data_IF_486745881722
#
_entry.id   IF_486745881722
#
_cell.length_a   1.000
_cell.length_b   1.000
_cell.length_c   1.000
_cell.angle_alpha   90.00
_cell.angle_beta   90.00
_cell.angle_gamma   90.00
#
_symmetry.space_group_name_H-M   'P 1'
#
loop_
_entity.id
_entity.type
_entity.pdbx_description
1 polymer ?
#
# COMPACT_ATOMS: atom_id res chain seq x y z
N UNK A 1 -68.39 -15.79 49.74
CA UNK A 1 -69.39 -16.04 48.62
C UNK A 1 -69.25 -15.53 47.39
N UNK A 2 -68.84 -16.67 46.07
CA UNK A 2 -68.88 -16.68 44.89
C UNK A 2 -67.74 -15.98 44.03
N UNK A 3 -66.81 -16.79 43.18
CA UNK A 3 -66.10 -16.38 42.13
C UNK A 3 -67.00 -15.99 40.83
N UNK A 4 -66.33 -15.63 39.95
CA UNK A 4 -65.14 -15.81 39.48
C UNK A 4 -63.86 -14.67 38.94
N UNK A 5 -62.44 -15.13 38.82
CA UNK A 5 -62.25 -15.48 36.99
C UNK A 5 -62.41 -14.11 36.03
N UNK A 6 -61.18 -13.57 35.28
CA UNK A 6 -60.59 -13.83 33.96
C UNK A 6 -59.21 -13.28 33.61
N UNK A 7 -58.93 -14.61 32.84
CA UNK A 7 -57.21 -15.12 32.52
C UNK A 7 -57.18 -13.75 31.44
N UNK A 8 -56.21 -13.35 31.10
CA UNK A 8 -55.28 -13.35 29.67
C UNK A 8 -54.09 -12.79 29.49
N UNK A 9 -53.17 -13.99 29.44
CA UNK A 9 -52.11 -13.80 29.06
C UNK A 9 -51.84 -12.61 27.31
N UNK A 10 -51.46 -12.42 26.75
CA UNK A 10 -50.52 -12.38 25.35
C UNK A 10 -49.37 -11.11 25.11
N UNK A 11 -48.66 -11.31 25.00
CA UNK A 11 -47.19 -11.15 23.65
C UNK A 11 -46.99 -9.90 23.47
N UNK A 12 -46.04 -9.24 24.27
CA UNK A 12 -45.21 -8.32 23.42
C UNK A 12 -44.66 -8.64 21.98
N UNK A 13 -45.38 -8.40 20.67
CA UNK A 13 -44.71 -8.85 19.61
C UNK A 13 -43.42 -8.08 19.52
N UNK A 14 -42.89 -9.14 19.15
CA UNK A 14 -41.12 -8.21 18.91
C UNK A 14 -41.67 -8.17 17.12
N UNK A 15 -41.32 -6.40 16.83
CA UNK A 15 -41.28 -6.43 15.65
C UNK A 15 -39.84 -6.26 15.17
N UNK A 16 -39.39 -7.99 14.44
CA UNK A 16 -38.76 -7.79 13.25
C UNK A 16 -38.56 -6.76 12.21
N UNK A 17 -37.39 -6.32 12.52
CA UNK A 17 -37.12 -4.92 11.49
C UNK A 17 -36.91 -5.44 10.44
N UNK A 18 -37.51 -5.53 9.32
CA UNK A 18 -37.15 -6.04 7.34
C UNK A 18 -36.15 -6.13 7.46
N UNK A 19 -35.32 -7.19 6.98
CA UNK A 19 -33.83 -7.54 6.76
C UNK A 19 -33.82 -6.84 5.31
N UNK A 20 -32.86 -5.69 4.99
CA UNK A 20 -32.99 -5.04 4.04
C UNK A 20 -32.23 -6.36 2.51
N UNK A 21 -32.85 -5.67 1.51
CA UNK A 21 -32.34 -6.95 0.99
C UNK A 21 -31.35 -6.60 0.10
N UNK A 22 -30.20 -7.30 0.33
CA UNK A 22 -29.18 -6.96 -0.39
C UNK A 22 -28.95 -6.11 -1.64
N UNK A 23 -28.52 -5.47 -2.25
CA UNK A 23 -29.16 -4.79 -3.52
C UNK A 23 -28.39 -5.52 -4.28
N UNK A 24 -29.23 -6.00 -5.08
CA UNK A 24 -28.74 -7.05 -6.61
C UNK A 24 -27.38 -5.92 -7.38
N UNK A 25 -26.44 -6.01 -7.21
CA UNK A 25 -25.80 -5.27 -7.74
C UNK A 25 -26.01 -6.18 -9.48
N UNK A 26 -26.72 -4.90 -10.49
CA UNK A 26 -26.90 -5.22 -11.43
C UNK A 26 -25.61 -4.74 -11.99
N UNK A 27 -24.79 -5.56 -12.52
CA UNK A 27 -23.78 -5.34 -13.97
C UNK A 27 -24.58 -4.08 -14.46
N UNK A 28 -23.74 -3.16 -15.11
CA UNK A 28 -24.23 -2.13 -16.05
C UNK A 28 -24.13 -2.89 -17.31
N UNK A 29 -25.21 -2.69 -17.64
CA UNK A 29 -25.46 -2.93 -19.37
C UNK A 29 -24.62 -1.84 -19.97
N UNK A 30 -23.75 -2.70 -20.70
CA UNK A 30 -22.47 -2.32 -21.39
C UNK A 30 -22.29 -0.87 -22.82
N UNK A 31 -23.84 -0.90 -22.80
CA UNK A 31 -23.83 0.63 -23.68
C UNK A 31 -23.47 1.91 -24.12
N UNK A 32 -23.90 2.45 -22.98
CA UNK A 32 -22.93 3.64 -22.23
C UNK A 32 -22.15 3.92 -21.40
N UNK A 33 -21.45 3.28 -20.83
CA UNK A 33 -20.33 3.50 -20.06
C UNK A 33 -19.04 4.07 -20.90
N UNK A 34 -19.23 5.68 -21.02
CA UNK A 34 -17.94 6.32 -21.12
C UNK A 34 -16.88 6.08 -20.07
N UNK A 35 -15.59 5.57 -20.41
CA UNK A 35 -14.96 5.03 -19.87
C UNK A 35 -13.85 6.36 -19.28
N UNK A 36 -13.09 6.78 -20.62
CA UNK A 36 -12.74 8.48 -20.50
C UNK A 36 -13.10 9.76 -21.40
N UNK A 37 -13.87 10.41 -20.76
CA UNK A 37 -14.39 11.59 -21.67
C UNK A 37 -13.84 12.22 -22.43
N UNK A 38 -13.90 12.05 -23.76
CA UNK A 38 -13.10 12.97 -24.86
C UNK A 38 -12.02 11.96 -25.35
N UNK A 39 -12.51 10.72 -25.28
CA UNK A 39 -12.00 9.55 -26.37
C UNK A 39 -12.83 8.38 -26.57
N UNK A 40 -12.01 8.57 -27.85
CA UNK A 40 -12.69 7.15 -28.40
C UNK A 40 -12.97 5.75 -27.87
N UNK A 41 -14.06 5.26 -27.51
CA UNK A 41 -14.13 3.96 -26.35
C UNK A 41 -13.70 2.95 -26.91
N UNK A 42 -13.58 2.66 -28.33
CA UNK A 42 -13.29 1.72 -28.57
C UNK A 42 -11.56 1.46 -28.68
N UNK A 43 -11.04 2.54 -28.91
CA UNK A 43 -9.34 3.05 -28.78
C UNK A 43 -8.80 2.41 -27.33
N UNK A 44 -9.87 3.10 -26.54
CA UNK A 44 -9.65 2.93 -24.62
C UNK A 44 -9.83 1.25 -24.29
N UNK A 45 -10.85 0.70 -25.28
CA UNK A 45 -10.98 -1.02 -24.72
C UNK A 45 -9.92 -1.52 -25.27
N UNK A 46 -9.73 -1.71 -26.36
CA UNK A 46 -8.38 -2.04 -27.22
C UNK A 46 -7.25 -2.55 -26.17
N UNK A 47 -6.68 -0.84 -26.41
CA UNK A 47 -5.80 -0.64 -25.44
C UNK A 47 -5.67 -0.65 -24.10
N UNK A 48 -7.25 -1.09 -23.10
CA UNK A 48 -7.03 -1.49 -21.73
C UNK A 48 -5.83 -2.65 -21.26
N UNK A 49 -6.11 -3.81 -22.58
CA UNK A 49 -4.77 -4.83 -22.02
C UNK A 49 -3.39 -4.67 -22.61
N UNK A 50 -3.15 -3.72 -23.23
CA UNK A 50 -1.65 -3.40 -23.33
C UNK A 50 -1.34 -2.54 -22.33
N UNK A 51 -2.09 -1.47 -21.62
CA UNK A 51 -1.87 -0.20 -20.56
C UNK A 51 -0.82 -1.15 -19.67
N UNK A 52 -1.13 -2.16 -19.07
CA UNK A 52 -0.40 -2.88 -18.46
C UNK A 52 1.55 -2.85 -18.25
N UNK A 53 1.43 -3.09 -19.66
CA UNK A 53 3.21 -3.09 -20.19
C UNK A 53 3.65 -1.24 -20.57
N UNK A 54 2.88 -0.32 -20.47
CA UNK A 54 3.08 1.14 -20.67
C UNK A 54 3.39 1.52 -19.11
N UNK A 55 2.31 1.35 -18.89
CA UNK A 55 1.87 1.89 -17.30
C UNK A 55 2.50 1.33 -15.90
N UNK A 56 2.91 1.81 -14.91
CA UNK A 56 2.82 1.02 -13.74
C UNK A 56 1.83 0.85 -13.07
N UNK A 57 1.47 -0.30 -12.11
CA UNK A 57 0.33 -0.28 -11.08
C UNK A 57 -0.25 0.80 -10.68
N UNK A 58 0.97 1.74 -10.48
CA UNK A 58 0.31 3.25 -9.54
C UNK A 58 -0.65 4.08 -10.09
N UNK A 59 -0.36 4.06 -11.82
CA UNK A 59 -0.61 5.12 -12.46
C UNK A 59 -1.86 4.40 -13.35
N UNK A 60 -1.61 2.78 -13.64
CA UNK A 60 -2.70 2.09 -13.86
C UNK A 60 -4.06 2.26 -12.83
N UNK A 61 -3.47 2.76 -11.73
CA UNK A 61 -5.15 2.26 -10.50
C UNK A 61 -5.20 3.81 -10.71
N UNK A 62 -4.60 4.77 -10.90
CA UNK A 62 -4.96 6.12 -10.51
C UNK A 62 -5.70 6.35 -11.83
N UNK A 63 -5.67 5.83 -13.21
CA UNK A 63 -6.37 5.89 -14.34
C UNK A 63 -7.43 5.08 -14.17
N UNK A 64 -7.72 4.09 -13.33
CA UNK A 64 -8.63 2.82 -12.71
C UNK A 64 -9.58 3.77 -12.16
N UNK A 65 -9.46 4.78 -11.46
CA UNK A 65 -10.03 5.68 -10.53
C UNK A 65 -10.70 6.93 -11.41
N UNK A 66 -10.23 7.18 -12.10
CA UNK A 66 -10.82 8.37 -13.41
C UNK A 66 -12.12 8.13 -13.45
N UNK A 67 -12.66 6.73 -13.58
CA UNK A 67 -14.56 6.36 -13.90
C UNK A 67 -14.37 5.05 -13.47
N UNK A 68 -15.48 4.80 -13.14
CA UNK A 68 -16.29 3.89 -12.37
C UNK A 68 -16.55 2.50 -13.36
N UNK A 69 -16.65 2.90 -14.89
CA UNK A 69 -16.58 2.25 -16.37
C UNK A 69 -14.97 1.75 -16.40
N UNK A 70 -14.11 2.56 -15.79
CA UNK A 70 -12.68 2.20 -16.57
C UNK A 70 -11.83 1.09 -14.86
N UNK A 71 -12.47 1.42 -13.91
CA UNK A 71 -12.36 0.58 -12.69
C UNK A 71 -12.89 -0.67 -12.94
N UNK A 72 -14.10 -1.41 -13.71
CA UNK A 72 -14.46 -2.33 -13.36
C UNK A 72 -14.04 -3.37 -14.71
N UNK A 73 -13.27 -2.24 -15.70
CA UNK A 73 -12.85 -3.00 -17.09
C UNK A 73 -11.45 -3.41 -16.68
N UNK A 74 -10.77 -2.71 -15.82
CA UNK A 74 -9.08 -2.58 -15.36
C UNK A 74 -9.38 -3.58 -14.08
N UNK A 75 -10.25 -3.82 -13.43
CA UNK A 75 -10.84 -4.42 -12.41
C UNK A 75 -10.26 -6.10 -13.12
N UNK A 76 -11.10 -6.56 -14.40
CA UNK A 76 -11.24 -7.68 -14.65
C UNK A 76 -10.00 -8.13 -15.51
N UNK A 77 -9.29 -6.95 -16.37
CA UNK A 77 -7.87 -7.16 -16.71
C UNK A 77 -6.93 -7.38 -15.75
N UNK A 78 -6.87 -6.50 -14.98
CA UNK A 78 -5.75 -6.27 -13.98
C UNK A 78 -5.65 -6.66 -12.48
N UNK A 79 -6.90 -5.72 -12.25
CA UNK A 79 -6.90 -6.19 -10.21
C UNK A 79 -7.42 -7.14 -9.87
N UNK A 80 -8.46 -8.22 -10.64
CA UNK A 80 -8.60 -9.48 -10.02
C UNK A 80 -7.67 -10.63 -10.52
N UNK A 81 -6.99 -10.60 -11.76
CA UNK A 81 -5.90 -11.34 -11.38
C UNK A 81 -4.43 -11.20 -10.93
N UNK A 82 -3.93 -9.69 -10.01
CA UNK A 82 -3.32 -9.72 -9.20
C UNK A 82 -3.86 -9.70 -8.02
N UNK A 83 -5.01 -9.66 -7.94
CA UNK A 83 -6.10 -10.10 -6.65
C UNK A 83 -5.93 -11.63 -6.08
N UNK A 84 -5.85 -12.44 -7.02
CA UNK A 84 -6.24 -14.01 -7.24
C UNK A 84 -5.36 -14.84 -7.37
N UNK A 85 -3.65 -13.81 -7.80
CA UNK A 85 -2.59 -14.79 -7.60
C UNK A 85 -2.12 -15.85 -6.78
N UNK A 86 -1.83 -16.57 -6.73
CA UNK A 86 -1.10 -17.63 -5.55
C UNK A 86 -0.23 -16.84 -4.70
N UNK A 87 0.80 -15.92 -5.52
CA UNK A 87 2.02 -15.26 -5.01
C UNK A 87 1.54 -14.70 -3.92
N UNK A 88 0.25 -14.13 -3.60
CA UNK A 88 -0.99 -13.27 -2.77
C UNK A 88 -1.61 -14.06 -1.70
N UNK A 89 -1.58 -15.43 -1.52
CA UNK A 89 -2.70 -16.38 -1.43
C UNK A 89 -2.75 -16.24 0.52
N UNK A 90 -0.81 -15.99 0.72
CA UNK A 90 -0.47 -15.91 2.50
C UNK A 90 -1.42 -14.57 2.98
N UNK A 91 -2.17 -13.57 1.89
CA UNK A 91 -2.45 -12.31 2.17
C UNK A 91 -4.08 -12.23 2.98
N UNK A 92 -4.46 -13.46 1.80
CA UNK A 92 -6.30 -13.91 2.14
C UNK A 92 -6.97 -14.20 3.55
N UNK A 93 -5.92 -15.18 3.73
CA UNK A 93 -5.48 -15.90 4.55
C UNK A 93 -6.19 -15.09 6.36
N UNK A 94 -5.66 -13.70 5.92
CA UNK A 94 -5.64 -12.75 7.42
C UNK A 94 -7.07 -12.18 6.94
N UNK A 95 -7.88 -12.73 8.42
CA UNK A 95 -9.61 -12.34 8.52
C UNK A 95 -9.53 -10.82 8.58
N UNK A 96 -8.78 -10.16 8.34
CA UNK A 96 -8.60 -7.98 8.59
C UNK A 96 -8.98 -8.02 6.85
N UNK A 97 -7.84 -8.89 5.63
CA UNK A 97 -7.67 -8.76 4.73
C UNK A 97 -9.28 -8.58 4.23
N UNK A 98 -9.86 -9.45 4.41
CA UNK A 98 -11.42 -10.26 3.82
C UNK A 98 -12.07 -8.91 4.36
N UNK A 99 -11.79 -8.45 5.13
CA UNK A 99 -12.72 -7.51 5.07
C UNK A 99 -12.49 -6.13 4.40
N UNK A 100 -11.50 -6.01 3.73
CA UNK A 100 -10.82 -4.68 2.98
C UNK A 100 -11.61 -4.50 1.92
N UNK A 101 -12.07 -3.24 1.95
CA UNK A 101 -12.44 -3.39 0.22
C UNK A 101 -11.59 -3.19 -1.31
N UNK A 102 -12.05 -3.96 -2.40
CA UNK A 102 -10.69 -4.44 -3.21
C UNK A 102 -9.92 -2.89 -3.42
N UNK A 103 -10.05 -2.16 -3.58
CA UNK A 103 -9.35 -0.94 -4.26
C UNK A 103 -8.73 -0.55 -3.09
N UNK A 104 -9.20 -0.88 -1.91
CA UNK A 104 -8.02 -0.57 -0.58
C UNK A 104 -7.10 -1.73 -0.75
N UNK A 105 -7.56 -2.87 -0.96
CA UNK A 105 -6.25 -4.31 -0.81
C UNK A 105 -5.24 -3.57 -2.18
N UNK A 106 -5.83 -3.60 -3.32
CA UNK A 106 -4.28 -3.31 -4.35
C UNK A 106 -3.84 -1.80 -4.25
N UNK A 107 -4.52 -1.17 -3.30
CA UNK A 107 -3.64 0.04 -2.55
C UNK A 107 -2.29 -0.35 -1.58
N UNK A 108 -2.96 -1.55 -0.83
CA UNK A 108 -1.77 -1.68 0.47
C UNK A 108 -0.88 -2.80 -0.68
N UNK A 109 -1.31 -3.56 -1.28
CA UNK A 109 -0.49 -4.34 -1.97
C UNK A 109 0.73 -3.33 -2.74
N UNK A 110 0.13 -2.61 -3.53
CA UNK A 110 0.73 -1.58 -4.38
C UNK A 110 1.88 -0.82 -3.36
N UNK A 111 1.44 -0.25 -2.48
CA UNK A 111 2.38 0.53 -1.20
C UNK A 111 3.64 -0.64 -0.38
N UNK A 112 3.22 -1.84 -1.02
CA UNK A 112 4.29 -2.68 -0.41
C UNK A 112 5.29 -3.39 -0.80
N UNK A 113 4.97 -3.16 -2.35
CA UNK A 113 5.81 -3.37 -3.50
C UNK A 113 5.81 -2.16 -4.44
N UNK A 114 6.25 -1.57 -3.97
CA UNK A 114 6.85 -0.68 -5.00
C UNK A 114 8.04 0.09 -4.31
N UNK A 115 9.20 -0.01 -4.70
CA UNK A 115 10.48 0.23 -4.73
C UNK A 115 10.40 2.14 -4.35
N UNK A 116 10.62 2.75 -3.54
CA UNK A 116 10.86 3.74 -2.90
C UNK A 116 11.81 4.42 -4.43
N UNK A 117 13.04 3.64 -4.43
CA UNK A 117 14.25 4.23 -5.38
C UNK A 117 13.83 3.71 -6.90
N UNK A 118 13.51 3.29 -7.41
CA UNK A 118 13.00 3.15 -8.92
C UNK A 118 11.82 2.76 -9.43
N UNK A 119 10.84 3.36 -8.03
CA UNK A 119 9.79 3.24 -8.18
C UNK A 119 9.06 1.90 -9.09
N UNK A 120 9.66 0.80 -9.40
CA UNK A 120 9.29 -0.56 -9.84
C UNK A 120 8.64 -1.22 -8.60
N UNK A 121 7.69 -2.04 -9.61
CA UNK A 121 6.97 -3.04 -8.94
C UNK A 121 7.45 -4.21 -8.53
N UNK A 122 7.58 -4.74 -7.12
CA UNK A 122 8.56 -6.42 -7.25
C UNK A 122 7.07 -7.28 -6.71
N UNK A 123 7.64 -8.49 -7.30
CA UNK A 123 6.61 -10.10 -6.94
C UNK A 123 6.44 -10.41 -5.63
N UNK A 124 8.30 -9.62 -5.52
CA UNK A 124 7.99 -10.34 -3.73
C UNK A 124 7.73 -8.73 -2.72
N UNK A 125 7.50 -8.87 -1.60
CA UNK A 125 7.07 -8.11 -0.49
C UNK A 125 8.71 -7.59 -0.39
N UNK A 126 8.46 -6.08 -0.65
CA UNK A 126 9.88 -5.38 -0.35
C UNK A 126 9.59 -5.25 1.12
N UNK A 127 11.14 -5.91 1.82
CA UNK A 127 11.16 -5.89 3.29
C UNK A 127 11.91 -4.07 3.46
N UNK A 128 11.38 -3.69 4.47
CA UNK A 128 12.01 -2.31 5.05
C UNK A 128 13.28 -3.03 5.49
N UNK A 129 14.02 -1.79 4.97
CA UNK A 129 15.54 -1.99 5.32
C UNK A 129 15.94 -1.59 6.41
N UNK A 130 15.13 -0.81 7.11
CA UNK A 130 14.67 -1.02 8.44
C UNK A 130 13.83 -1.38 9.28
N UNK A 131 13.40 -2.47 10.37
CA UNK A 131 12.39 -2.94 10.88
C UNK A 131 12.02 -2.06 11.17
N UNK A 132 10.85 -1.24 11.42
CA UNK A 132 9.91 -0.21 12.26
C UNK A 132 10.46 1.32 12.02
N UNK A 133 10.73 1.52 10.42
CA UNK A 133 10.53 2.55 9.93
C UNK A 133 10.04 2.31 8.47
N UNK A 134 8.73 2.52 8.22
CA UNK A 134 7.99 2.13 6.88
C UNK A 134 8.43 3.35 5.67
N UNK A 135 9.55 3.78 6.17
CA UNK A 135 9.72 5.06 4.85
C UNK A 135 11.05 4.59 3.95
N UNK A 136 11.52 3.01 4.39
CA UNK A 136 12.71 2.96 3.74
C UNK A 136 12.60 1.15 2.80
N UNK A 137 11.08 1.69 1.93
CA UNK A 137 10.99 0.21 1.06
C UNK A 137 12.27 0.43 -0.26
N UNK A 138 13.03 -0.84 -0.31
CA UNK A 138 13.61 -0.67 -1.85
C UNK A 138 13.87 -2.21 -2.17
N UNK A 139 13.83 -2.44 -3.55
CA UNK A 139 13.39 -3.94 -4.13
C UNK A 139 15.41 -4.15 -3.57
N UNK A 140 15.45 -5.81 -3.76
CA UNK A 140 16.61 -6.32 -3.59
C UNK A 140 17.63 -5.62 -4.24
N UNK A 141 17.96 -5.29 -5.22
CA UNK A 141 18.78 -4.67 -6.57
C UNK A 141 19.08 -3.89 -5.93
N UNK A 142 17.73 -2.18 -5.13
CA UNK A 142 18.73 -1.13 -5.00
C UNK A 142 18.74 -1.53 -3.53
N UNK A 143 18.71 -2.03 -2.76
CA UNK A 143 18.94 -2.51 -2.16
C UNK A 143 20.83 -3.08 -1.52
N UNK A 144 21.13 -3.53 -2.74
CA UNK A 144 22.63 -3.68 -3.01
C UNK A 144 23.83 -2.08 -3.38
N UNK A 145 22.60 -1.71 -3.61
CA UNK A 145 23.63 -0.14 -4.37
C UNK A 145 24.33 0.75 -2.79
N UNK A 146 25.44 1.47 -3.27
CA UNK A 146 25.86 1.92 -2.51
C UNK A 146 25.58 2.93 -1.34
N UNK A 147 24.45 3.80 -2.22
CA UNK A 147 23.36 4.45 -1.34
C UNK A 147 22.72 3.73 -0.33
N UNK A 148 22.51 2.42 -0.19
CA UNK A 148 21.64 1.70 0.88
C UNK A 148 22.95 1.29 1.68
N UNK A 149 24.19 1.27 1.35
CA UNK A 149 25.31 0.60 2.26
C UNK A 149 25.30 1.15 3.87
N UNK A 150 25.43 0.68 5.25
CA UNK A 150 25.70 0.93 6.28
C UNK A 150 27.21 1.82 6.28
N UNK A 151 27.31 2.89 6.72
CA UNK A 151 28.56 3.80 7.03
C UNK A 151 28.35 3.63 8.61
N UNK A 152 29.42 3.36 9.46
CA UNK A 152 29.71 3.83 10.65
C UNK A 152 29.89 5.01 11.17
N UNK A 153 29.16 4.96 12.30
CA UNK A 153 29.43 6.76 13.14
C UNK A 153 30.62 7.86 13.09
N UNK A 154 31.60 6.94 13.46
CA UNK A 154 33.08 7.68 13.08
C UNK A 154 33.36 7.91 11.48
N UNK A 155 33.20 6.87 10.61
CA UNK A 155 33.40 7.23 9.19
C UNK A 155 32.66 8.32 8.64
N UNK A 156 30.78 8.15 9.42
CA UNK A 156 30.59 9.72 9.08
C UNK A 156 30.89 10.48 8.89
N UNK A 157 31.38 10.72 10.38
CA UNK A 157 31.71 12.17 11.20
C UNK A 157 33.30 12.69 10.12
N UNK A 158 33.82 11.37 10.26
CA UNK A 158 35.08 11.70 9.40
C UNK A 158 35.10 12.53 7.47
N UNK A 159 34.56 11.74 7.07
CA UNK A 159 34.01 11.78 5.59
C UNK A 159 33.03 13.23 4.98
N UNK A 160 32.29 13.33 5.66
CA UNK A 160 31.39 14.11 5.79
C UNK A 160 31.16 15.33 6.72
N UNK A 161 32.17 15.39 7.29
CA UNK A 161 32.42 16.65 8.13
C UNK A 161 31.32 17.06 9.05
N UNK A 162 30.55 16.07 9.68
CA UNK A 162 29.41 16.09 10.51
C UNK A 162 29.62 16.10 11.91
N UNK A 163 29.28 16.61 12.37
CA UNK A 163 29.10 16.58 14.20
C UNK A 163 28.13 15.71 14.57
N UNK A 164 28.44 15.17 15.84
CA UNK A 164 27.44 14.62 16.59
C UNK A 164 26.25 14.79 16.55
N UNK A 165 26.18 16.22 17.20
CA UNK A 165 24.45 16.82 16.94
C UNK A 165 23.85 16.57 15.54
N UNK A 166 23.91 16.70 14.51
CA UNK A 166 23.99 16.14 13.46
C UNK A 166 23.33 14.58 13.23
N UNK A 167 24.07 14.04 13.03
CA UNK A 167 23.98 12.34 12.99
C UNK A 167 22.85 11.88 14.07
N UNK A 168 22.45 12.53 15.21
CA UNK A 168 21.18 11.87 16.70
C UNK A 168 20.04 12.49 15.88
N UNK A 169 20.09 13.41 14.66
CA UNK A 169 18.97 13.41 14.33
C UNK A 169 18.21 12.61 12.93
N UNK A 170 19.20 11.79 12.70
CA UNK A 170 18.74 10.93 12.13
C UNK A 170 18.68 9.49 12.17
N UNK A 171 17.80 8.05 11.38
CA UNK A 171 18.21 6.99 12.55
C UNK A 171 19.49 5.85 11.89
N UNK A 172 20.03 5.09 13.38
CA UNK A 172 21.40 4.36 13.21
C UNK A 172 20.32 2.85 13.80
N UNK A 173 21.17 2.25 13.08
CA UNK A 173 21.13 0.96 13.50
C UNK A 173 22.11 0.48 15.11
N UNK A 174 21.72 -0.17 16.02
CA UNK A 174 23.14 -0.06 16.60
C UNK A 174 23.74 -1.73 16.76
N UNK A 175 24.85 -2.29 16.11
CA UNK A 175 25.47 -3.20 16.22
C UNK A 175 26.05 -4.00 17.59
N UNK A 176 25.54 -4.65 18.08
CA UNK A 176 26.50 -5.18 19.23
C UNK A 176 28.02 -5.71 19.14
N UNK A 177 28.90 -5.89 19.70
CA UNK A 177 30.27 -5.49 19.56
C UNK A 177 31.12 -6.22 20.87
N UNK A 178 32.31 -6.82 21.04
CA UNK A 178 32.65 -7.86 22.14
C UNK A 178 32.78 -6.31 23.26
N UNK A 179 32.97 -5.20 23.02
CA UNK A 179 32.59 -3.78 24.44
C UNK A 179 31.93 -3.02 23.66
N UNK A 180 30.76 -3.32 23.34
CA UNK A 180 29.59 -2.22 23.51
C UNK A 180 28.61 -2.45 21.96
N UNK A 181 28.70 -1.45 21.59
CA UNK A 181 28.19 -0.98 19.85
C UNK A 181 28.55 -0.16 19.40
N UNK A 182 28.45 -0.58 18.12
CA UNK A 182 29.12 0.76 16.94
C UNK A 182 27.36 1.02 16.15
N UNK A 183 27.30 2.35 16.31
CA UNK A 183 26.29 2.93 15.55
C UNK A 183 26.50 3.15 14.04
N UNK A 184 25.22 2.15 13.20
CA UNK A 184 25.43 2.36 11.49
C UNK A 184 24.27 2.99 11.09
N UNK A 185 24.23 3.90 9.97
CA UNK A 185 23.71 4.60 9.47
C UNK A 185 23.52 4.42 8.08
N UNK A 186 22.37 4.97 7.38
CA UNK A 186 23.02 4.28 5.72
C UNK A 186 23.10 6.13 4.96
N UNK A 187 23.95 5.14 4.00
CA UNK A 187 24.62 6.46 3.28
C UNK A 187 23.84 7.49 3.08
N UNK A 188 22.71 6.87 2.13
CA UNK A 188 22.13 7.84 2.05
C UNK A 188 20.80 9.16 2.82
N UNK A 189 20.92 8.74 4.00
CA UNK A 189 20.44 9.51 5.07
C UNK A 189 21.93 10.45 5.40
N UNK A 190 23.07 9.73 5.55
CA UNK A 190 24.18 10.88 5.61
C UNK A 190 24.49 11.91 4.81
N UNK A 191 24.14 11.31 3.75
CA UNK A 191 24.50 12.27 2.24
C UNK A 191 23.33 13.64 2.75
N UNK A 192 22.14 13.41 2.47
CA UNK A 192 20.91 14.15 2.58
C UNK A 192 20.99 15.05 3.72
N UNK A 193 21.72 14.66 4.67
CA UNK A 193 22.07 15.37 6.14
C UNK A 193 23.57 16.07 6.31
N UNK A 194 24.19 15.80 5.31
CA UNK A 194 25.45 16.36 4.66
C UNK A 194 24.97 17.38 3.80
N UNK A 195 24.31 17.58 2.96
CA UNK A 195 23.98 18.78 2.11
C UNK A 195 23.10 19.49 2.56
N UNK A 196 21.81 19.35 3.52
CA UNK A 196 21.49 20.14 4.56
C UNK A 196 22.21 21.16 4.97
N UNK A 197 23.05 20.27 6.10
CA UNK A 197 24.44 21.25 6.50
C UNK A 197 24.73 22.24 5.95
N UNK A 198 25.29 21.68 4.57
CA UNK A 198 26.47 23.16 4.04
C UNK A 198 25.19 24.14 3.50
N UNK A 199 24.35 23.77 3.13
CA UNK A 199 22.74 24.50 2.54
C UNK A 199 22.94 25.70 3.84
N UNK A 200 23.23 25.21 4.59
CA UNK A 200 22.25 26.04 6.28
C UNK A 200 24.05 27.13 6.94
N UNK A 201 25.24 26.56 6.29
CA UNK A 201 26.19 26.98 6.93
C UNK A 201 26.73 27.84 5.50
N UNK A 202 26.14 28.12 4.13
CA UNK A 202 26.66 29.33 3.09
C UNK A 202 25.35 30.45 3.33
#
# INVERSE_FOLDING_TARGET
MKRPATDVATKTRATRKPKASKPKMQSPTNADVTLIPGLPQDVVTENILTWGGFLGLKDLKTLSMASRGLYTTMNDAYWRRIAEDKMFEPMYSVKAFAKLKPASRVSRIILKRICNHCHEIQMRDIHPVRPNEECFQVCSRCAELPAYAEIKYTDAIQQFKLKRVHLDTIPSRKKIVYQGYIRLFKLCDVLRLADKVKSQEA
#
